data_IF_676512742167
#
_entry.id   IF_676512742167
#
_cell.length_a   1.000
_cell.length_b   1.000
_cell.length_c   1.000
_cell.angle_alpha   90.00
_cell.angle_beta   90.00
_cell.angle_gamma   90.00
#
_symmetry.space_group_name_H-M   'P 1'
#
loop_
_entity.id
_entity.type
_entity.pdbx_description
1 polymer ?
2 polymer ?
3 polymer ?
4 water ?
#
# COMPACT_ATOMS: atom_id res chain seq x y z
N UNK A 1 -17.81 11.07 0.59
CA UNK A 1 -18.33 10.75 -0.74
C UNK A 1 -18.33 9.26 -1.05
N UNK A 2 -17.46 8.84 -1.99
CA UNK A 2 -17.30 7.44 -2.42
C UNK A 2 -16.30 6.68 -1.55
N UNK A 3 -16.51 5.35 -1.41
CA UNK A 3 -15.68 4.52 -0.55
C UNK A 3 -15.35 3.17 -1.17
N UNK A 4 -14.32 2.52 -0.65
CA UNK A 4 -13.91 1.19 -1.11
C UNK A 4 -13.61 0.27 0.06
N UNK A 5 -13.73 -1.03 -0.16
CA UNK A 5 -13.26 -2.00 0.81
C UNK A 5 -12.35 -2.91 -0.01
N UNK A 6 -11.20 -3.27 0.54
CA UNK A 6 -10.31 -4.18 -0.19
C UNK A 6 -9.67 -5.16 0.75
N UNK A 7 -9.48 -6.38 0.28
CA UNK A 7 -8.68 -7.42 0.97
C UNK A 7 -7.55 -7.78 0.05
N UNK A 8 -6.34 -7.79 0.60
CA UNK A 8 -5.10 -8.04 -0.10
C UNK A 8 -4.51 -9.30 0.48
N UNK A 9 -4.45 -10.35 -0.35
CA UNK A 9 -3.88 -11.65 0.05
C UNK A 9 -2.52 -11.84 -0.60
N UNK A 10 -1.55 -12.37 0.16
CA UNK A 10 -0.22 -12.66 -0.37
C UNK A 10 0.17 -14.02 0.18
N UNK A 11 0.51 -14.94 -0.71
CA UNK A 11 0.96 -16.28 -0.33
C UNK A 11 2.32 -16.44 -1.00
N UNK A 12 3.34 -16.85 -0.25
CA UNK A 12 4.71 -16.92 -0.78
C UNK A 12 5.30 -18.28 -0.49
N UNK A 13 5.69 -19.07 -1.49
CA UNK A 13 6.35 -20.37 -1.19
C UNK A 13 7.81 -20.14 -0.77
N UNK A 14 8.37 -21.08 0.01
CA UNK A 14 9.75 -20.97 0.51
C UNK A 14 10.31 -22.39 0.60
N UNK A 15 10.59 -23.03 -0.56
CA UNK A 15 11.02 -24.43 -0.53
C UNK A 15 12.19 -24.65 0.42
N UNK A 16 12.05 -25.65 1.28
CA UNK A 16 13.05 -26.04 2.25
C UNK A 16 12.88 -25.33 3.58
N UNK A 17 11.95 -24.35 3.62
CA UNK A 17 11.71 -23.52 4.81
C UNK A 17 10.26 -23.61 5.28
N UNK A 18 9.71 -24.82 5.23
CA UNK A 18 8.32 -25.02 5.61
C UNK A 18 7.35 -24.67 4.50
N UNK A 19 6.08 -24.56 4.89
CA UNK A 19 4.95 -24.30 4.02
C UNK A 19 4.78 -22.81 3.71
N UNK A 20 4.14 -22.48 2.56
CA UNK A 20 3.90 -21.06 2.25
C UNK A 20 3.12 -20.24 3.27
N UNK A 21 3.70 -19.08 3.57
CA UNK A 21 3.06 -18.11 4.46
C UNK A 21 1.90 -17.45 3.76
N UNK A 22 0.79 -17.27 4.49
CA UNK A 22 -0.39 -16.55 4.03
C UNK A 22 -0.63 -15.34 4.91
N UNK A 23 -0.84 -14.20 4.22
CA UNK A 23 -1.20 -12.94 4.89
C UNK A 23 -2.44 -12.39 4.22
N UNK A 24 -3.41 -11.96 5.02
CA UNK A 24 -4.58 -11.28 4.48
C UNK A 24 -4.69 -10.02 5.29
N UNK A 25 -4.82 -8.89 4.59
CA UNK A 25 -5.05 -7.61 5.25
C UNK A 25 -6.30 -6.99 4.64
N UNK A 26 -7.11 -6.32 5.47
CA UNK A 26 -8.31 -5.66 4.99
C UNK A 26 -8.27 -4.16 5.20
N UNK A 27 -8.77 -3.40 4.21
CA UNK A 27 -8.81 -1.94 4.24
C UNK A 27 -10.19 -1.42 3.91
N UNK A 28 -10.55 -0.26 4.52
CA UNK A 28 -11.68 0.58 4.10
C UNK A 28 -10.95 1.85 3.66
N UNK A 29 -11.07 2.20 2.36
CA UNK A 29 -10.29 3.33 1.82
C UNK A 29 -8.83 3.14 2.14
N UNK A 30 -8.18 4.13 2.76
CA UNK A 30 -6.75 4.02 3.07
C UNK A 30 -6.49 3.61 4.51
N UNK A 31 -7.50 3.00 5.17
CA UNK A 31 -7.40 2.60 6.58
C UNK A 31 -7.43 1.09 6.70
N UNK A 32 -6.31 0.53 7.17
CA UNK A 32 -6.29 -0.90 7.41
C UNK A 32 -7.12 -1.19 8.65
N UNK A 33 -7.90 -2.27 8.65
CA UNK A 33 -8.68 -2.57 9.84
C UNK A 33 -8.58 -4.01 10.36
N UNK A 34 -8.01 -4.94 9.56
CA UNK A 34 -7.83 -6.35 9.97
C UNK A 34 -6.58 -6.94 9.35
N UNK A 35 -6.04 -7.95 10.02
CA UNK A 35 -4.87 -8.69 9.54
C UNK A 35 -4.99 -10.13 9.99
N UNK A 36 -4.37 -11.05 9.22
CA UNK A 36 -4.22 -12.47 9.54
C UNK A 36 -2.86 -12.83 8.97
N UNK A 37 -2.03 -13.51 9.78
CA UNK A 37 -0.72 -13.96 9.34
C UNK A 37 -0.51 -15.42 9.79
N UNK A 38 -0.34 -16.37 8.84
CA UNK A 38 -0.20 -17.79 9.23
C UNK A 38 1.11 -18.07 9.95
N UNK A 39 2.04 -17.10 9.92
CA UNK A 39 3.32 -17.25 10.61
C UNK A 39 3.22 -16.78 12.04
N UNK A 40 2.10 -16.09 12.43
CA UNK A 40 1.93 -15.62 13.81
C UNK A 40 1.98 -16.83 14.77
N UNK A 41 2.46 -16.63 16.02
CA UNK A 41 2.55 -17.71 17.02
C UNK A 41 1.20 -18.48 17.10
N UNK A 42 0.09 -17.75 17.17
CA UNK A 42 -1.26 -18.32 17.21
C UNK A 42 -2.10 -17.61 16.14
N UNK A 43 -2.03 -18.05 14.85
CA UNK A 43 -2.73 -17.31 13.79
C UNK A 43 -4.19 -17.04 14.11
N UNK A 44 -4.56 -15.78 13.97
CA UNK A 44 -5.88 -15.32 14.29
C UNK A 44 -6.15 -14.03 13.54
N UNK A 45 -7.42 -13.80 13.14
CA UNK A 45 -7.83 -12.53 12.54
C UNK A 45 -7.82 -11.52 13.69
N UNK A 46 -7.03 -10.45 13.51
CA UNK A 46 -6.86 -9.44 14.56
C UNK A 46 -7.33 -8.06 14.13
N UNK A 47 -7.88 -7.25 15.08
CA UNK A 47 -8.29 -5.87 14.73
C UNK A 47 -7.09 -4.94 14.52
N UNK A 48 -7.16 -4.01 13.57
CA UNK A 48 -6.09 -3.04 13.35
C UNK A 48 -6.62 -1.58 13.27
N UNK A 49 -7.89 -1.37 13.58
CA UNK A 49 -8.53 -0.04 13.63
C UNK A 49 -9.52 -0.07 14.80
N UNK A 50 -9.65 1.04 15.56
CA UNK A 50 -10.53 0.98 16.75
C UNK A 50 -12.00 0.66 16.51
N UNK A 51 -12.54 1.06 15.34
CA UNK A 51 -13.97 0.89 15.03
C UNK A 51 -14.37 -0.55 14.67
N UNK A 52 -13.38 -1.46 14.49
CA UNK A 52 -13.70 -2.86 14.20
C UNK A 52 -13.75 -3.68 15.52
N UNK A 53 -13.15 -3.14 16.60
CA UNK A 53 -13.02 -3.85 17.89
C UNK A 53 -14.34 -4.34 18.48
N UNK A 54 -15.43 -3.63 18.19
CA UNK A 54 -16.77 -3.94 18.67
C UNK A 54 -17.35 -5.20 18.04
N UNK A 55 -16.75 -5.73 16.95
CA UNK A 55 -17.27 -6.94 16.34
C UNK A 55 -17.16 -8.06 17.39
N UNK A 56 -18.22 -8.86 17.45
CA UNK A 56 -18.33 -9.94 18.42
C UNK A 56 -17.43 -11.11 18.16
N UNK A 57 -17.45 -12.06 19.10
CA UNK A 57 -16.61 -13.25 18.99
C UNK A 57 -16.83 -14.06 17.72
N UNK A 58 -18.07 -14.10 17.18
CA UNK A 58 -18.48 -14.83 15.97
C UNK A 58 -17.78 -14.25 14.75
N UNK A 59 -17.56 -12.93 14.74
CA UNK A 59 -16.86 -12.27 13.63
C UNK A 59 -15.43 -12.79 13.54
N UNK A 60 -14.67 -12.71 14.64
CA UNK A 60 -13.28 -13.11 14.76
C UNK A 60 -13.06 -14.59 14.58
N UNK A 61 -13.96 -15.41 15.17
CA UNK A 61 -13.84 -16.86 15.03
C UNK A 61 -14.13 -17.23 13.57
N UNK A 62 -15.21 -16.67 12.94
CA UNK A 62 -15.52 -16.98 11.54
C UNK A 62 -14.38 -16.55 10.61
N UNK A 63 -13.89 -15.31 10.74
CA UNK A 63 -12.77 -14.82 9.90
C UNK A 63 -11.48 -15.62 10.09
N UNK A 64 -11.20 -16.06 11.33
CA UNK A 64 -9.98 -16.84 11.55
C UNK A 64 -10.07 -18.17 10.80
N UNK A 65 -11.24 -18.83 10.86
CA UNK A 65 -11.37 -20.11 10.17
C UNK A 65 -11.26 -19.93 8.66
N UNK A 66 -11.90 -18.86 8.13
CA UNK A 66 -11.88 -18.55 6.69
C UNK A 66 -10.43 -18.36 6.23
N UNK A 67 -9.62 -17.61 7.01
CA UNK A 67 -8.21 -17.34 6.66
C UNK A 67 -7.35 -18.60 6.81
N UNK A 68 -7.66 -19.47 7.81
CA UNK A 68 -6.91 -20.73 7.97
C UNK A 68 -7.20 -21.66 6.76
N UNK A 69 -8.46 -21.76 6.34
CA UNK A 69 -8.82 -22.57 5.16
C UNK A 69 -8.19 -21.94 3.90
N UNK A 70 -8.32 -20.61 3.75
CA UNK A 70 -7.68 -19.89 2.64
C UNK A 70 -6.16 -20.14 2.59
N UNK A 71 -5.49 -20.20 3.75
CA UNK A 71 -4.04 -20.49 3.78
C UNK A 71 -3.75 -21.76 3.04
N UNK A 72 -4.55 -22.79 3.28
CA UNK A 72 -4.38 -24.09 2.60
C UNK A 72 -4.68 -24.04 1.10
N UNK A 73 -5.75 -23.30 0.68
CA UNK A 73 -6.11 -23.14 -0.74
C UNK A 73 -4.95 -22.51 -1.49
N UNK A 74 -4.33 -21.45 -0.97
CA UNK A 74 -3.19 -20.83 -1.66
C UNK A 74 -1.99 -21.77 -1.73
N UNK A 75 -1.75 -22.63 -0.71
CA UNK A 75 -0.66 -23.60 -0.79
C UNK A 75 -0.95 -24.58 -1.93
N UNK A 76 -2.20 -25.03 -2.05
CA UNK A 76 -2.60 -25.91 -3.17
C UNK A 76 -2.39 -25.19 -4.54
N UNK A 77 -2.73 -23.89 -4.61
CA UNK A 77 -2.61 -23.09 -5.84
C UNK A 77 -1.17 -22.91 -6.25
N UNK A 78 -0.24 -22.70 -5.27
CA UNK A 78 1.19 -22.58 -5.61
C UNK A 78 1.69 -23.89 -6.19
N UNK A 79 1.21 -25.04 -5.66
CA UNK A 79 1.57 -26.34 -6.24
C UNK A 79 1.04 -26.44 -7.66
N UNK A 80 -0.23 -26.06 -7.87
CA UNK A 80 -0.86 -26.13 -9.18
C UNK A 80 -0.07 -25.28 -10.19
N UNK A 81 0.31 -24.04 -9.81
CA UNK A 81 0.98 -23.17 -10.78
C UNK A 81 2.37 -23.68 -11.17
N UNK A 82 3.04 -24.47 -10.29
CA UNK A 82 4.31 -25.09 -10.68
C UNK A 82 4.08 -26.03 -11.85
N UNK A 83 2.92 -26.73 -11.84
CA UNK A 83 2.59 -27.59 -12.98
C UNK A 83 2.19 -26.78 -14.22
N UNK A 84 1.29 -25.78 -14.07
CA UNK A 84 0.81 -25.06 -15.25
C UNK A 84 1.95 -24.31 -15.98
N UNK A 85 2.97 -23.82 -15.23
CA UNK A 85 4.10 -23.08 -15.83
C UNK A 85 5.38 -23.93 -15.99
N UNK A 86 5.23 -25.25 -15.81
CA UNK A 86 6.35 -26.20 -15.98
C UNK A 86 7.58 -25.75 -15.21
N UNK A 87 7.37 -25.41 -13.93
CA UNK A 87 8.46 -24.93 -13.08
C UNK A 87 8.90 -26.00 -12.10
N UNK A 88 10.14 -25.86 -11.62
CA UNK A 88 10.74 -26.77 -10.64
C UNK A 88 10.25 -26.49 -9.22
N UNK A 89 10.60 -27.37 -8.30
CA UNK A 89 10.21 -27.19 -6.91
C UNK A 89 11.26 -26.41 -6.12
N UNK A 90 12.35 -25.98 -6.79
CA UNK A 90 13.44 -25.24 -6.18
C UNK A 90 13.13 -23.79 -5.82
N UNK A 91 12.43 -23.05 -6.69
CA UNK A 91 12.22 -21.62 -6.51
C UNK A 91 11.04 -21.15 -5.67
N UNK A 92 11.15 -19.90 -5.16
CA UNK A 92 10.08 -19.26 -4.38
C UNK A 92 9.13 -18.54 -5.35
N UNK A 93 7.84 -18.68 -5.14
CA UNK A 93 6.83 -18.07 -5.98
C UNK A 93 5.78 -17.38 -5.12
N UNK A 94 5.06 -16.45 -5.73
CA UNK A 94 4.06 -15.67 -5.03
C UNK A 94 2.71 -15.67 -5.72
N UNK A 95 1.61 -15.84 -4.92
CA UNK A 95 0.26 -15.61 -5.44
C UNK A 95 -0.29 -14.44 -4.64
N UNK A 96 -0.92 -13.52 -5.34
CA UNK A 96 -1.57 -12.37 -4.69
C UNK A 96 -2.99 -12.29 -5.21
N UNK A 97 -3.89 -11.78 -4.36
CA UNK A 97 -5.27 -11.55 -4.73
C UNK A 97 -5.72 -10.22 -4.17
N UNK A 98 -6.45 -9.46 -4.98
CA UNK A 98 -7.11 -8.26 -4.53
C UNK A 98 -8.60 -8.51 -4.77
N UNK A 99 -9.42 -8.26 -3.72
CA UNK A 99 -10.86 -8.41 -3.81
C UNK A 99 -11.51 -7.26 -3.07
N UNK A 100 -12.71 -6.89 -3.50
CA UNK A 100 -13.36 -5.78 -2.81
C UNK A 100 -14.41 -5.17 -3.67
N UNK A 101 -14.95 -4.06 -3.16
CA UNK A 101 -16.01 -3.34 -3.83
C UNK A 101 -15.86 -1.84 -3.57
N UNK A 102 -16.41 -1.06 -4.49
CA UNK A 102 -16.46 0.38 -4.36
C UNK A 102 -17.93 0.73 -4.26
N UNK A 103 -18.25 1.77 -3.48
CA UNK A 103 -19.63 2.24 -3.37
C UNK A 103 -19.63 3.75 -3.55
N UNK A 104 -20.79 4.30 -3.93
CA UNK A 104 -20.96 5.74 -4.06
C UNK A 104 -21.43 6.37 -2.75
N UNK A 105 -21.69 7.71 -2.74
CA UNK A 105 -22.12 8.38 -1.49
C UNK A 105 -23.41 7.84 -0.85
N UNK A 106 -24.27 7.22 -1.67
CA UNK A 106 -25.55 6.60 -1.29
C UNK A 106 -25.36 5.13 -0.83
N UNK A 107 -24.12 4.62 -0.91
CA UNK A 107 -23.83 3.24 -0.52
C UNK A 107 -24.14 2.20 -1.58
N UNK A 108 -24.54 2.62 -2.79
CA UNK A 108 -24.84 1.70 -3.88
C UNK A 108 -23.51 1.20 -4.54
N UNK A 109 -23.47 -0.06 -4.97
CA UNK A 109 -22.32 -0.67 -5.65
C UNK A 109 -21.93 0.10 -6.92
N UNK A 110 -20.64 0.49 -7.02
CA UNK A 110 -20.11 1.15 -8.20
C UNK A 110 -19.49 0.02 -9.00
N UNK A 111 -18.66 -0.79 -8.33
CA UNK A 111 -18.07 -1.97 -8.96
C UNK A 111 -17.38 -2.91 -7.97
N UNK A 112 -17.24 -4.15 -8.42
CA UNK A 112 -16.57 -5.18 -7.65
C UNK A 112 -15.29 -5.64 -8.33
N UNK A 113 -14.42 -6.27 -7.52
CA UNK A 113 -13.12 -6.78 -7.94
C UNK A 113 -12.83 -8.13 -7.33
N UNK A 114 -12.18 -8.98 -8.15
CA UNK A 114 -11.65 -10.28 -7.77
C UNK A 114 -10.56 -10.66 -8.78
N UNK A 115 -9.31 -10.36 -8.41
CA UNK A 115 -8.21 -10.54 -9.36
C UNK A 115 -6.99 -11.09 -8.70
N UNK A 116 -6.18 -11.80 -9.49
CA UNK A 116 -5.05 -12.48 -8.97
C UNK A 116 -3.81 -12.25 -9.81
N UNK A 117 -2.64 -12.43 -9.15
CA UNK A 117 -1.34 -12.34 -9.80
C UNK A 117 -0.51 -13.52 -9.41
N UNK A 118 0.42 -13.90 -10.30
CA UNK A 118 1.41 -14.95 -10.02
C UNK A 118 2.78 -14.34 -10.32
N UNK A 119 3.67 -14.31 -9.31
CA UNK A 119 4.99 -13.70 -9.43
C UNK A 119 4.92 -12.22 -9.88
N UNK A 120 3.89 -11.54 -9.38
CA UNK A 120 3.71 -10.10 -9.62
C UNK A 120 3.19 -9.74 -10.98
N UNK A 121 2.74 -10.76 -11.78
CA UNK A 121 2.16 -10.56 -13.12
C UNK A 121 0.70 -10.96 -13.08
N UNK A 122 -0.17 -10.23 -13.77
CA UNK A 122 -1.57 -10.60 -13.83
C UNK A 122 -1.73 -12.09 -14.17
N UNK A 123 -2.69 -12.78 -13.50
CA UNK A 123 -2.96 -14.21 -13.75
C UNK A 123 -4.39 -14.34 -14.30
N UNK A 124 -5.40 -14.03 -13.43
CA UNK A 124 -6.80 -14.07 -13.85
C UNK A 124 -7.54 -13.01 -13.11
N UNK A 125 -8.53 -12.38 -13.77
CA UNK A 125 -9.29 -11.29 -13.16
C UNK A 125 -10.73 -11.44 -13.54
N UNK A 126 -11.62 -11.24 -12.56
CA UNK A 126 -13.05 -11.16 -12.82
C UNK A 126 -13.29 -9.83 -13.52
N UNK A 127 -13.97 -9.86 -14.69
CA UNK A 127 -14.29 -8.66 -15.42
C UNK A 127 -15.30 -7.79 -14.66
N UNK A 128 -15.40 -6.51 -15.04
CA UNK A 128 -16.33 -5.58 -14.38
C UNK A 128 -17.79 -6.07 -14.37
N UNK A 129 -18.18 -6.90 -15.37
CA UNK A 129 -19.54 -7.48 -15.42
C UNK A 129 -19.79 -8.49 -14.31
N UNK A 130 -18.70 -8.94 -13.61
CA UNK A 130 -18.81 -9.96 -12.52
C UNK A 130 -19.40 -11.27 -13.04
N UNK A 131 -19.22 -11.52 -14.33
CA UNK A 131 -19.78 -12.68 -15.00
C UNK A 131 -18.79 -13.41 -15.89
N UNK A 132 -17.69 -12.73 -16.27
CA UNK A 132 -16.69 -13.32 -17.17
C UNK A 132 -15.29 -13.03 -16.66
N UNK A 133 -14.31 -13.78 -17.18
CA UNK A 133 -12.91 -13.73 -16.76
C UNK A 133 -12.00 -13.25 -17.85
N UNK A 134 -10.88 -12.61 -17.44
CA UNK A 134 -9.78 -12.27 -18.31
C UNK A 134 -8.59 -13.08 -17.78
N UNK A 135 -8.11 -14.04 -18.57
CA UNK A 135 -6.95 -14.90 -18.29
C UNK A 135 -5.74 -14.28 -19.02
N UNK A 136 -4.64 -14.10 -18.27
CA UNK A 136 -3.46 -13.46 -18.88
C UNK A 136 -2.70 -14.31 -19.89
N UNK A 137 -2.82 -15.64 -19.79
CA UNK A 137 -2.03 -16.57 -20.60
C UNK A 137 -2.70 -17.92 -20.67
N UNK A 138 -2.08 -18.91 -21.39
CA UNK A 138 -2.67 -20.21 -21.54
C UNK A 138 -2.75 -21.01 -20.22
N UNK A 139 -1.91 -20.68 -19.21
CA UNK A 139 -2.01 -21.37 -17.92
C UNK A 139 -3.28 -20.84 -17.19
N UNK A 140 -3.49 -19.49 -17.14
CA UNK A 140 -4.69 -18.94 -16.51
C UNK A 140 -5.99 -19.38 -17.20
N UNK A 141 -5.92 -19.73 -18.52
CA UNK A 141 -7.05 -20.27 -19.26
C UNK A 141 -7.54 -21.60 -18.66
N UNK A 142 -6.59 -22.41 -18.08
CA UNK A 142 -6.98 -23.66 -17.48
C UNK A 142 -7.84 -23.35 -16.26
N UNK A 143 -7.42 -22.37 -15.41
CA UNK A 143 -8.23 -21.97 -14.27
C UNK A 143 -9.59 -21.41 -14.80
N UNK A 144 -9.56 -20.60 -15.86
CA UNK A 144 -10.77 -20.03 -16.42
C UNK A 144 -11.74 -21.16 -16.82
N UNK A 145 -11.24 -22.21 -17.53
CA UNK A 145 -12.14 -23.32 -17.90
C UNK A 145 -12.73 -23.97 -16.66
N UNK A 146 -11.89 -24.15 -15.60
CA UNK A 146 -12.32 -24.76 -14.35
C UNK A 146 -13.39 -23.89 -13.65
N UNK A 147 -13.23 -22.56 -13.71
CA UNK A 147 -14.13 -21.65 -13.04
C UNK A 147 -15.45 -21.42 -13.79
N UNK A 148 -15.42 -21.53 -15.11
CA UNK A 148 -16.61 -21.46 -15.94
C UNK A 148 -17.44 -22.74 -15.67
N UNK A 149 -16.82 -23.93 -15.72
CA UNK A 149 -17.54 -25.18 -15.45
C UNK A 149 -18.21 -25.20 -14.10
N UNK A 150 -17.55 -24.64 -13.05
CA UNK A 150 -18.12 -24.61 -11.70
C UNK A 150 -18.91 -23.32 -11.39
N UNK A 151 -19.17 -22.46 -12.40
CA UNK A 151 -19.95 -21.22 -12.23
C UNK A 151 -19.47 -20.39 -11.02
N UNK A 152 -18.13 -20.19 -10.96
CA UNK A 152 -17.48 -19.46 -9.87
C UNK A 152 -17.82 -17.99 -9.86
N UNK A 153 -17.93 -17.38 -11.05
CA UNK A 153 -18.22 -15.94 -11.18
C UNK A 153 -19.52 -15.55 -10.50
N UNK A 154 -20.53 -16.44 -10.60
CA UNK A 154 -21.85 -16.25 -9.98
C UNK A 154 -21.73 -16.14 -8.48
N UNK A 155 -20.86 -16.99 -7.88
CA UNK A 155 -20.62 -17.01 -6.46
C UNK A 155 -19.84 -15.74 -6.06
N UNK A 156 -18.83 -15.35 -6.85
CA UNK A 156 -18.08 -14.12 -6.56
C UNK A 156 -19.01 -12.89 -6.62
N UNK A 157 -19.86 -12.82 -7.69
CA UNK A 157 -20.83 -11.75 -7.85
C UNK A 157 -21.71 -11.61 -6.60
N UNK A 158 -22.20 -12.75 -6.06
CA UNK A 158 -23.09 -12.75 -4.88
C UNK A 158 -22.41 -12.10 -3.68
N UNK A 159 -21.10 -12.39 -3.46
CA UNK A 159 -20.35 -11.80 -2.35
C UNK A 159 -20.19 -10.31 -2.59
N UNK A 160 -19.79 -9.95 -3.83
CA UNK A 160 -19.46 -8.57 -4.16
C UNK A 160 -20.67 -7.65 -4.09
N UNK A 161 -21.87 -8.15 -4.53
CA UNK A 161 -23.10 -7.34 -4.51
C UNK A 161 -23.77 -7.32 -3.14
N UNK A 162 -23.57 -8.38 -2.35
CA UNK A 162 -24.22 -8.50 -1.06
C UNK A 162 -23.31 -8.18 0.11
N UNK A 163 -22.67 -9.22 0.64
CA UNK A 163 -21.75 -9.17 1.80
C UNK A 163 -20.79 -7.99 1.73
N UNK A 164 -20.13 -7.79 0.59
CA UNK A 164 -19.10 -6.77 0.47
C UNK A 164 -19.66 -5.35 0.65
N UNK A 165 -20.78 -5.07 -0.02
CA UNK A 165 -21.46 -3.78 0.07
C UNK A 165 -22.07 -3.60 1.48
N UNK A 166 -22.73 -4.64 2.01
CA UNK A 166 -23.39 -4.57 3.30
C UNK A 166 -22.40 -4.29 4.43
N UNK A 167 -21.28 -5.01 4.45
CA UNK A 167 -20.28 -4.81 5.51
C UNK A 167 -19.55 -3.48 5.35
N UNK A 168 -19.26 -3.05 4.11
CA UNK A 168 -18.61 -1.74 3.89
C UNK A 168 -19.53 -0.65 4.49
N UNK A 169 -20.85 -0.75 4.24
CA UNK A 169 -21.85 0.18 4.76
C UNK A 169 -21.79 0.18 6.31
N UNK A 170 -21.74 -1.00 6.92
CA UNK A 170 -21.66 -1.12 8.40
C UNK A 170 -20.37 -0.48 8.93
N UNK A 171 -19.21 -0.82 8.33
CA UNK A 171 -17.94 -0.26 8.77
C UNK A 171 -17.90 1.27 8.66
N UNK A 172 -18.47 1.81 7.57
CA UNK A 172 -18.44 3.26 7.35
C UNK A 172 -19.23 3.97 8.43
N UNK A 173 -20.31 3.32 8.89
CA UNK A 173 -21.13 3.88 9.96
C UNK A 173 -20.40 3.77 11.31
N UNK A 174 -19.84 2.59 11.63
CA UNK A 174 -19.17 2.37 12.92
C UNK A 174 -17.92 3.21 13.06
N UNK A 175 -17.22 3.43 11.95
CA UNK A 175 -16.05 4.30 11.88
C UNK A 175 -16.33 5.66 11.30
N UNK A 176 -17.58 6.18 11.39
CA UNK A 176 -17.90 7.46 10.75
C UNK A 176 -16.99 8.62 11.19
N UNK A 177 -16.52 8.62 12.46
CA UNK A 177 -15.65 9.70 12.95
C UNK A 177 -14.41 9.91 12.11
N UNK A 178 -13.80 8.81 11.61
CA UNK A 178 -12.52 8.85 10.90
C UNK A 178 -12.69 8.51 9.43
N UNK A 179 -13.42 7.42 9.13
CA UNK A 179 -13.59 7.00 7.74
C UNK A 179 -14.29 8.02 6.89
N UNK A 180 -15.16 8.83 7.51
CA UNK A 180 -15.96 9.85 6.84
C UNK A 180 -15.46 11.27 7.14
N UNK A 181 -14.18 11.39 7.54
CA UNK A 181 -13.52 12.67 7.76
C UNK A 181 -12.35 12.78 6.80
N UNK A 182 -12.29 13.86 6.02
CA UNK A 182 -11.16 14.18 5.16
C UNK A 182 -10.34 15.22 5.92
N UNK A 183 -9.03 14.95 6.08
CA UNK A 183 -8.11 15.90 6.72
C UNK A 183 -7.38 16.58 5.58
N UNK A 184 -7.53 17.90 5.43
CA UNK A 184 -6.85 18.59 4.31
C UNK A 184 -5.34 18.63 4.50
N UNK A 185 -4.56 18.77 3.40
CA UNK A 185 -3.10 18.89 3.55
C UNK A 185 -2.72 20.24 4.18
N UNK A 186 -1.64 20.20 4.95
CA UNK A 186 -0.96 21.36 5.54
C UNK A 186 0.19 21.52 4.55
N UNK A 187 0.26 22.69 3.91
CA UNK A 187 1.17 23.00 2.82
C UNK A 187 2.12 24.17 3.04
N UNK A 188 3.30 24.06 2.45
CA UNK A 188 4.33 25.10 2.43
C UNK A 188 5.32 24.84 1.31
N UNK A 189 6.01 25.91 0.88
CA UNK A 189 7.04 25.88 -0.16
C UNK A 189 8.37 26.24 0.45
N UNK A 190 9.37 25.37 0.25
CA UNK A 190 10.74 25.60 0.70
C UNK A 190 11.59 25.97 -0.52
N UNK A 191 12.71 26.66 -0.28
CA UNK A 191 13.64 27.10 -1.32
C UNK A 191 15.04 26.77 -0.86
N UNK A 192 15.80 26.09 -1.72
CA UNK A 192 17.17 25.74 -1.43
C UNK A 192 18.06 26.02 -2.65
N UNK A 193 19.03 26.99 -2.56
CA UNK A 193 19.92 27.22 -3.72
C UNK A 193 20.77 25.99 -4.00
N UNK A 194 20.89 25.61 -5.27
CA UNK A 194 21.68 24.47 -5.70
C UNK A 194 23.09 24.96 -6.16
N UNK A 195 23.16 26.21 -6.59
CA UNK A 195 24.40 26.86 -7.10
C UNK A 195 24.08 28.33 -7.24
N UNK A 196 25.00 29.10 -7.82
CA UNK A 196 24.71 30.51 -7.97
C UNK A 196 23.53 30.82 -8.89
N UNK A 197 23.21 29.95 -9.84
CA UNK A 197 22.14 30.32 -10.78
C UNK A 197 20.94 29.34 -10.83
N UNK A 198 20.87 28.36 -9.91
CA UNK A 198 19.72 27.45 -9.82
C UNK A 198 19.34 27.26 -8.36
N UNK A 199 18.05 27.05 -8.11
CA UNK A 199 17.54 26.76 -6.78
C UNK A 199 16.42 25.74 -6.89
N UNK A 200 16.16 24.96 -5.82
CA UNK A 200 15.07 24.00 -5.79
C UNK A 200 13.90 24.62 -5.04
N UNK A 201 12.71 24.52 -5.63
CA UNK A 201 11.46 24.89 -4.99
C UNK A 201 10.75 23.56 -4.73
N UNK A 202 10.44 23.28 -3.48
CA UNK A 202 9.75 22.04 -3.08
C UNK A 202 8.47 22.41 -2.43
N UNK A 203 7.37 21.88 -2.97
CA UNK A 203 6.04 22.08 -2.48
C UNK A 203 5.62 20.88 -1.62
N UNK A 204 5.28 21.13 -0.35
CA UNK A 204 4.93 20.10 0.62
C UNK A 204 3.45 19.99 0.92
N UNK A 205 3.01 18.76 1.13
CA UNK A 205 1.65 18.49 1.59
C UNK A 205 1.80 17.44 2.67
N UNK A 206 1.35 17.80 3.89
CA UNK A 206 1.46 16.95 5.08
C UNK A 206 0.12 16.80 5.78
N UNK A 207 -0.04 15.69 6.49
CA UNK A 207 -1.20 15.46 7.37
C UNK A 207 -2.57 15.26 6.76
N UNK A 208 -2.60 14.85 5.50
CA UNK A 208 -3.87 14.67 4.81
C UNK A 208 -4.38 13.26 4.82
N UNK A 209 -5.69 13.11 4.69
CA UNK A 209 -6.37 11.83 4.58
C UNK A 209 -7.67 12.11 3.82
N UNK A 210 -7.99 11.34 2.76
CA UNK A 210 -7.30 10.13 2.29
C UNK A 210 -6.03 10.46 1.51
N UNK A 211 -5.32 9.39 1.04
CA UNK A 211 -4.05 9.50 0.35
C UNK A 211 -4.10 10.18 -1.00
N UNK A 212 -5.23 10.05 -1.72
CA UNK A 212 -5.38 10.65 -3.03
C UNK A 212 -5.14 12.18 -2.96
N UNK A 213 -4.20 12.67 -3.78
CA UNK A 213 -3.88 14.10 -3.80
C UNK A 213 -3.24 14.45 -5.16
N UNK A 214 -3.34 15.70 -5.58
CA UNK A 214 -2.65 16.16 -6.78
C UNK A 214 -1.77 17.34 -6.39
N UNK A 215 -0.45 17.24 -6.62
CA UNK A 215 0.53 18.28 -6.35
C UNK A 215 1.20 18.59 -7.65
N UNK A 216 1.10 19.85 -8.12
CA UNK A 216 1.74 20.16 -9.38
C UNK A 216 2.44 21.48 -9.32
N UNK A 217 3.44 21.64 -10.17
CA UNK A 217 4.10 22.92 -10.33
C UNK A 217 3.74 23.44 -11.71
N UNK A 218 3.50 24.75 -11.78
CA UNK A 218 3.32 25.49 -13.02
C UNK A 218 4.40 26.58 -13.12
N UNK A 219 4.91 26.82 -14.33
CA UNK A 219 5.84 27.90 -14.66
C UNK A 219 5.06 28.77 -15.64
N UNK A 220 4.83 30.05 -15.27
CA UNK A 220 4.03 30.99 -16.06
C UNK A 220 2.63 30.39 -16.36
N UNK A 221 2.09 29.69 -15.35
CA UNK A 221 0.78 29.05 -15.45
C UNK A 221 0.70 27.81 -16.33
N UNK A 222 1.86 27.27 -16.75
CA UNK A 222 1.96 26.08 -17.58
C UNK A 222 2.47 24.93 -16.72
N UNK A 223 1.81 23.75 -16.81
CA UNK A 223 2.20 22.57 -16.03
C UNK A 223 3.61 22.09 -16.38
N UNK A 224 4.38 21.71 -15.36
CA UNK A 224 5.77 21.26 -15.51
C UNK A 224 5.91 19.78 -15.22
N UNK A 225 4.97 18.97 -15.72
CA UNK A 225 4.91 17.51 -15.50
C UNK A 225 6.26 16.79 -15.73
N UNK A 226 6.94 17.10 -16.84
CA UNK A 226 8.22 16.50 -17.23
C UNK A 226 9.41 16.95 -16.38
N UNK A 227 9.41 18.20 -15.90
CA UNK A 227 10.50 18.79 -15.10
C UNK A 227 10.27 18.78 -13.58
N UNK A 228 9.19 18.12 -13.11
CA UNK A 228 8.89 18.04 -11.67
C UNK A 228 9.36 16.71 -11.10
N UNK A 229 10.01 16.71 -9.90
CA UNK A 229 10.36 15.49 -9.18
C UNK A 229 9.20 15.28 -8.22
N UNK A 230 8.49 14.19 -8.37
CA UNK A 230 7.29 13.89 -7.57
C UNK A 230 7.53 12.60 -6.78
N UNK A 231 7.58 12.70 -5.43
CA UNK A 231 7.77 11.48 -4.64
C UNK A 231 6.44 10.75 -4.48
N UNK A 232 6.50 9.45 -4.29
CA UNK A 232 5.27 8.69 -4.06
C UNK A 232 4.63 9.15 -2.75
N UNK A 233 3.28 9.20 -2.70
CA UNK A 233 2.58 9.51 -1.45
C UNK A 233 2.96 8.44 -0.44
N UNK A 234 3.28 8.88 0.78
CA UNK A 234 3.85 8.03 1.83
C UNK A 234 3.08 8.22 3.15
N UNK A 235 2.90 7.11 3.89
CA UNK A 235 2.15 7.20 5.16
C UNK A 235 2.98 7.87 6.25
N UNK A 236 2.36 8.70 7.08
CA UNK A 236 3.11 9.28 8.19
C UNK A 236 3.15 8.33 9.41
N UNK A 237 2.24 7.37 9.44
CA UNK A 237 2.11 6.38 10.52
C UNK A 237 1.03 6.67 11.57
N UNK A 238 0.38 7.85 11.47
CA UNK A 238 -0.68 8.35 12.35
C UNK A 238 -2.02 8.44 11.58
N UNK A 239 -2.14 7.68 10.47
CA UNK A 239 -3.29 7.60 9.55
C UNK A 239 -3.12 8.52 8.34
N UNK A 240 -2.35 9.60 8.50
CA UNK A 240 -2.21 10.63 7.48
C UNK A 240 -1.13 10.28 6.48
N UNK A 241 -1.12 11.04 5.39
CA UNK A 241 -0.19 10.87 4.30
C UNK A 241 0.59 12.14 4.04
N UNK A 242 1.70 11.96 3.32
CA UNK A 242 2.61 13.06 2.96
C UNK A 242 3.01 12.93 1.51
N UNK A 243 3.36 14.06 0.89
CA UNK A 243 3.87 14.06 -0.48
C UNK A 243 4.57 15.39 -0.72
N UNK A 244 5.54 15.40 -1.61
CA UNK A 244 6.17 16.65 -2.08
C UNK A 244 6.45 16.60 -3.56
N UNK A 245 6.52 17.80 -4.19
CA UNK A 245 6.84 17.93 -5.61
C UNK A 245 7.93 19.01 -5.69
N UNK A 246 8.99 18.76 -6.43
CA UNK A 246 10.07 19.75 -6.53
C UNK A 246 10.42 20.14 -7.94
N UNK A 247 10.85 21.40 -8.12
CA UNK A 247 11.33 21.88 -9.43
C UNK A 247 12.66 22.59 -9.23
N UNK A 248 13.54 22.51 -10.21
CA UNK A 248 14.84 23.21 -10.25
C UNK A 248 14.56 24.41 -11.13
N UNK A 249 14.72 25.61 -10.54
CA UNK A 249 14.41 26.87 -11.18
C UNK A 249 15.63 27.78 -11.37
N UNK A 250 15.64 28.59 -12.44
CA UNK A 250 16.74 29.56 -12.60
C UNK A 250 16.63 30.64 -11.53
N UNK A 251 17.78 31.00 -10.90
CA UNK A 251 17.81 32.05 -9.88
C UNK A 251 17.19 33.34 -10.41
N UNK A 252 16.33 33.92 -9.60
CA UNK A 252 15.62 35.13 -9.92
C UNK A 252 14.29 34.87 -10.61
N UNK A 253 14.00 33.60 -10.98
CA UNK A 253 12.71 33.28 -11.65
C UNK A 253 11.72 32.55 -10.70
N UNK A 254 12.01 32.50 -9.39
CA UNK A 254 11.16 31.81 -8.40
C UNK A 254 9.69 32.23 -8.45
N UNK A 255 9.41 33.54 -8.66
CA UNK A 255 8.05 34.03 -8.63
C UNK A 255 7.23 33.68 -9.88
N UNK A 256 7.87 33.04 -10.86
CA UNK A 256 7.17 32.57 -12.05
C UNK A 256 6.56 31.18 -11.81
N UNK A 257 6.84 30.60 -10.62
CA UNK A 257 6.42 29.27 -10.29
C UNK A 257 5.31 29.23 -9.26
N UNK A 258 4.30 28.39 -9.52
CA UNK A 258 3.19 28.22 -8.59
C UNK A 258 2.92 26.74 -8.34
N UNK A 259 2.66 26.40 -7.08
CA UNK A 259 2.32 25.03 -6.69
C UNK A 259 0.80 24.96 -6.52
N UNK A 260 0.18 23.96 -7.12
CA UNK A 260 -1.25 23.75 -7.08
C UNK A 260 -1.54 22.44 -6.37
N UNK A 261 -2.44 22.50 -5.38
CA UNK A 261 -2.82 21.38 -4.51
C UNK A 261 -4.30 21.06 -4.65
N UNK A 262 -4.64 19.83 -5.04
CA UNK A 262 -6.04 19.36 -5.06
C UNK A 262 -6.18 18.22 -4.02
N UNK A 263 -7.22 18.28 -3.18
CA UNK A 263 -7.51 17.27 -2.18
C UNK A 263 -8.95 17.31 -1.78
N UNK A 264 -9.54 16.12 -1.53
CA UNK A 264 -10.94 15.99 -1.11
C UNK A 264 -11.30 16.96 0.03
N UNK A 265 -10.37 17.15 0.97
CA UNK A 265 -10.49 18.00 2.15
C UNK A 265 -10.48 19.49 1.92
N UNK A 266 -10.15 19.91 0.67
CA UNK A 266 -10.08 21.31 0.27
C UNK A 266 -11.34 21.72 -0.48
N UNK A 267 -12.11 22.72 0.04
CA UNK A 267 -13.31 23.17 -0.70
C UNK A 267 -12.93 23.70 -2.09
N UNK A 268 -11.79 24.42 -2.15
CA UNK A 268 -11.23 24.93 -3.40
C UNK A 268 -9.74 24.53 -3.49
N UNK A 269 -9.19 24.29 -4.71
CA UNK A 269 -7.76 23.94 -4.79
C UNK A 269 -6.85 25.11 -4.36
N UNK A 270 -5.71 24.81 -3.75
CA UNK A 270 -4.80 25.84 -3.25
C UNK A 270 -3.76 26.25 -4.30
N UNK A 271 -3.30 27.53 -4.26
CA UNK A 271 -2.16 28.02 -5.06
C UNK A 271 -1.16 28.56 -4.06
N UNK A 272 0.09 28.07 -4.16
CA UNK A 272 1.19 28.42 -3.28
C UNK A 272 2.35 28.92 -4.09
N UNK A 273 3.11 29.80 -3.49
CA UNK A 273 4.32 30.34 -4.08
C UNK A 273 5.36 30.35 -2.98
N UNK A 274 6.63 30.48 -3.38
CA UNK A 274 7.75 30.62 -2.45
C UNK A 274 7.52 31.99 -1.81
N UNK A 275 7.45 32.03 -0.46
CA UNK A 275 7.22 33.26 0.31
C UNK A 275 8.50 33.72 1.03
N UNK A 276 9.43 34.43 0.33
CA UNK A 276 10.65 34.87 1.03
C UNK A 276 10.36 35.97 2.07
N UNK B 2 12.03 -11.83 -13.41
CA UNK B 2 11.43 -10.50 -13.42
C UNK B 2 11.07 -10.04 -12.01
N UNK B 3 11.89 -9.13 -11.47
CA UNK B 3 11.77 -8.60 -10.12
C UNK B 3 11.73 -7.07 -10.19
N UNK B 4 11.24 -6.42 -9.13
CA UNK B 4 11.14 -4.96 -9.05
C UNK B 4 11.89 -4.46 -7.81
N UNK B 5 12.84 -3.51 -8.01
CA UNK B 5 13.65 -2.97 -6.91
C UNK B 5 12.86 -1.97 -6.06
N UNK B 6 13.10 -1.89 -4.72
CA UNK B 6 12.34 -0.92 -3.91
C UNK B 6 12.70 0.54 -4.14
N UNK B 7 11.66 1.38 -4.06
CA UNK B 7 11.82 2.81 -3.98
C UNK B 7 11.92 2.98 -2.45
N UNK B 8 12.75 3.90 -1.99
CA UNK B 8 12.97 4.10 -0.55
C UNK B 8 12.83 5.59 -0.20
N UNK B 9 12.11 5.88 0.89
CA UNK B 9 11.98 7.24 1.42
C UNK B 9 12.22 7.17 2.93
N UNK B 10 13.07 8.06 3.45
CA UNK B 10 13.33 8.16 4.88
C UNK B 10 12.88 9.56 5.32
N UNK B 11 12.04 9.60 6.37
CA UNK B 11 11.46 10.85 6.81
C UNK B 11 10.86 10.77 8.19
N UNK B 12 10.40 11.91 8.71
CA UNK B 12 9.77 11.93 10.02
C UNK B 12 8.25 12.09 9.94
N UNK B 13 7.54 11.56 10.97
CA UNK B 13 6.10 11.66 11.03
C UNK B 13 5.62 13.12 10.96
N UNK B 14 6.31 14.00 11.71
CA UNK B 14 6.07 15.45 11.80
C UNK B 14 7.32 16.21 11.40
N UNK B 15 7.27 17.53 11.02
CA UNK B 15 8.52 18.26 10.75
C UNK B 15 9.43 18.14 11.99
N UNK B 16 10.73 17.88 11.79
CA UNK B 16 11.62 17.66 12.92
C UNK B 16 11.92 18.92 13.73
N UNK B 17 11.81 18.78 15.05
CA UNK B 17 12.12 19.84 16.00
C UNK B 17 13.10 19.24 17.00
N UNK B 18 14.30 19.85 17.12
CA UNK B 18 15.33 19.35 18.04
C UNK B 18 14.87 19.38 19.48
N UNK B 19 14.97 18.21 20.12
CA UNK B 19 14.53 18.00 21.49
C UNK B 19 13.08 17.55 21.62
N UNK B 20 12.33 17.47 20.49
CA UNK B 20 10.92 17.06 20.52
C UNK B 20 10.71 15.67 19.98
N UNK B 21 9.95 14.81 20.72
CA UNK B 21 9.66 13.43 20.34
C UNK B 21 8.91 13.35 18.99
N UNK B 22 9.37 12.47 18.11
CA UNK B 22 8.82 12.31 16.76
C UNK B 22 8.88 10.82 16.37
N UNK B 23 8.64 10.51 15.10
CA UNK B 23 8.78 9.14 14.62
C UNK B 23 9.64 9.15 13.38
N UNK B 24 10.60 8.24 13.29
CA UNK B 24 11.48 8.11 12.13
C UNK B 24 10.90 6.96 11.33
N UNK B 25 10.59 7.26 10.07
CA UNK B 25 10.01 6.34 9.12
C UNK B 25 10.91 5.98 8.00
N UNK B 26 10.77 4.73 7.53
CA UNK B 26 11.38 4.35 6.29
C UNK B 26 10.29 3.64 5.54
N UNK B 27 9.91 4.19 4.41
CA UNK B 27 8.88 3.63 3.55
C UNK B 27 9.49 2.97 2.31
N UNK B 28 9.29 1.67 2.17
CA UNK B 28 9.77 0.90 1.02
C UNK B 28 8.56 0.54 0.15
N UNK B 29 8.64 0.82 -1.14
CA UNK B 29 7.50 0.56 -1.99
C UNK B 29 7.91 0.15 -3.40
N UNK B 30 6.94 -0.31 -4.20
CA UNK B 30 7.23 -0.69 -5.58
C UNK B 30 8.11 -1.90 -5.78
N UNK B 31 8.28 -2.77 -4.74
CA UNK B 31 9.17 -3.91 -4.89
C UNK B 31 8.43 -5.24 -5.11
N UNK B 32 9.16 -6.20 -5.70
CA UNK B 32 8.69 -7.55 -5.94
C UNK B 32 9.94 -8.44 -6.11
N UNK B 33 10.10 -9.60 -5.41
CA UNK B 33 9.17 -10.25 -4.45
C UNK B 33 9.08 -9.50 -3.12
N UNK B 34 8.26 -10.01 -2.21
CA UNK B 34 7.95 -9.36 -0.93
C UNK B 34 9.05 -9.40 0.13
N UNK B 35 9.95 -10.41 0.09
CA UNK B 35 11.00 -10.45 1.10
C UNK B 35 11.92 -9.23 0.99
N UNK B 36 12.15 -8.55 2.12
CA UNK B 36 12.98 -7.34 2.11
C UNK B 36 13.56 -7.16 3.51
N UNK B 37 14.73 -6.50 3.58
CA UNK B 37 15.43 -6.23 4.84
C UNK B 37 15.53 -4.75 4.99
N UNK B 38 15.04 -4.22 6.09
CA UNK B 38 15.10 -2.78 6.34
C UNK B 38 15.61 -2.54 7.77
N UNK B 39 16.69 -1.76 7.87
CA UNK B 39 17.23 -1.28 9.14
C UNK B 39 17.09 0.25 9.19
N UNK B 40 16.87 0.80 10.38
CA UNK B 40 16.89 2.24 10.65
C UNK B 40 18.21 2.44 11.43
N UNK B 41 19.00 3.45 11.03
CA UNK B 41 20.32 3.68 11.62
C UNK B 41 20.42 5.00 12.34
N UNK B 42 21.03 4.99 13.55
CA UNK B 42 21.33 6.17 14.37
C UNK B 42 22.87 6.24 14.41
N UNK B 43 23.46 7.28 13.81
CA UNK B 43 24.92 7.48 13.71
C UNK B 43 25.62 6.19 13.25
N UNK B 44 25.10 5.62 12.16
CA UNK B 44 25.60 4.39 11.55
C UNK B 44 25.27 3.07 12.24
N UNK B 45 24.62 3.11 13.43
CA UNK B 45 24.26 1.91 14.22
C UNK B 45 22.79 1.51 14.13
N UNK B 46 22.51 0.20 13.99
CA UNK B 46 21.13 -0.32 13.92
C UNK B 46 20.31 0.02 15.15
N UNK B 47 19.11 0.59 14.94
CA UNK B 47 18.14 0.88 16.01
C UNK B 47 17.38 -0.43 16.29
N UNK B 48 17.27 -0.80 17.58
CA UNK B 48 16.60 -2.03 18.00
C UNK B 48 15.10 -1.83 18.11
N UNK B 49 14.37 -2.95 18.01
CA UNK B 49 12.90 -3.08 18.11
C UNK B 49 12.13 -2.09 17.19
N UNK B 50 12.65 -1.87 15.98
CA UNK B 50 11.93 -1.06 14.98
C UNK B 50 10.65 -1.88 14.62
N UNK B 51 9.50 -1.21 14.37
CA UNK B 51 8.29 -1.93 14.01
C UNK B 51 7.93 -1.68 12.54
N UNK B 52 7.07 -2.54 11.98
CA UNK B 52 6.69 -2.34 10.60
C UNK B 52 5.19 -2.64 10.41
N UNK B 53 4.64 -2.09 9.34
CA UNK B 53 3.25 -2.30 8.95
C UNK B 53 3.12 -3.72 8.38
N UNK B 54 1.86 -4.21 8.30
CA UNK B 54 1.54 -5.52 7.73
C UNK B 54 1.70 -5.45 6.23
N UNK B 55 2.23 -6.55 5.65
CA UNK B 55 2.48 -6.66 4.22
C UNK B 55 1.23 -6.40 3.41
N UNK B 56 1.35 -5.48 2.44
CA UNK B 56 0.28 -5.17 1.54
C UNK B 56 0.89 -4.75 0.22
N UNK B 57 0.02 -4.48 -0.75
CA UNK B 57 0.53 -4.15 -2.07
C UNK B 57 -0.41 -3.20 -2.82
N UNK B 58 0.13 -2.63 -3.89
CA UNK B 58 -0.57 -1.66 -4.74
C UNK B 58 -1.30 -2.32 -5.90
N UNK B 59 -2.08 -1.50 -6.65
CA UNK B 59 -2.85 -1.91 -7.84
C UNK B 59 -2.00 -2.71 -8.84
N UNK B 60 -0.69 -2.37 -8.96
CA UNK B 60 0.25 -3.02 -9.88
C UNK B 60 0.92 -4.24 -9.29
N UNK B 61 0.46 -4.70 -8.09
CA UNK B 61 0.98 -5.88 -7.41
C UNK B 61 2.26 -5.67 -6.65
N UNK B 62 2.88 -4.49 -6.77
CA UNK B 62 4.12 -4.22 -6.05
C UNK B 62 3.85 -3.97 -4.57
N UNK B 63 4.73 -4.50 -3.74
CA UNK B 63 4.54 -4.46 -2.31
C UNK B 63 4.97 -3.14 -1.67
N UNK B 64 4.45 -2.86 -0.47
CA UNK B 64 4.95 -1.74 0.32
C UNK B 64 4.97 -2.07 1.79
N UNK B 65 5.91 -1.44 2.52
CA UNK B 65 6.04 -1.57 3.96
C UNK B 65 6.50 -0.25 4.54
N UNK B 66 6.02 0.06 5.75
CA UNK B 66 6.47 1.21 6.51
C UNK B 66 7.22 0.66 7.75
N UNK B 67 8.47 1.06 7.95
CA UNK B 67 9.27 0.74 9.15
C UNK B 67 9.35 2.02 9.94
N UNK B 68 9.21 1.93 11.26
CA UNK B 68 9.15 3.13 12.06
C UNK B 68 9.62 2.88 13.50
N UNK B 69 10.10 3.95 14.13
CA UNK B 69 10.56 3.93 15.53
C UNK B 69 10.42 5.34 16.11
N UNK B 70 10.14 5.43 17.42
CA UNK B 70 10.08 6.72 18.12
C UNK B 70 11.51 7.21 18.29
N UNK B 71 11.72 8.52 18.09
CA UNK B 71 13.02 9.19 18.21
C UNK B 71 12.85 10.67 18.56
N UNK B 72 13.88 11.29 19.16
CA UNK B 72 13.90 12.70 19.51
C UNK B 72 15.12 13.22 18.76
N UNK B 73 14.94 13.92 17.62
CA UNK B 73 16.12 14.38 16.86
C UNK B 73 16.95 15.47 17.53
N UNK B 74 18.24 15.56 17.14
CA UNK B 74 19.19 16.58 17.62
C UNK B 74 20.02 17.08 16.44
N UNK B 75 20.89 18.09 16.68
CA UNK B 75 21.77 18.64 15.65
C UNK B 75 22.88 17.64 15.26
N UNK B 76 23.42 16.90 16.24
CA UNK B 76 24.52 15.96 16.02
C UNK B 76 24.12 14.59 15.45
N UNK B 77 22.95 14.07 15.85
CA UNK B 77 22.50 12.74 15.46
C UNK B 77 22.07 12.63 14.01
N UNK B 78 22.73 11.68 13.29
CA UNK B 78 22.48 11.39 11.88
C UNK B 78 21.62 10.11 11.76
N UNK B 79 20.51 10.18 11.00
CA UNK B 79 19.63 9.05 10.77
C UNK B 79 19.64 8.61 9.34
N UNK B 80 19.41 7.32 9.14
CA UNK B 80 19.40 6.68 7.83
C UNK B 80 18.57 5.41 7.88
N UNK B 81 18.38 4.85 6.69
CA UNK B 81 17.72 3.59 6.44
C UNK B 81 18.64 2.75 5.58
N UNK B 82 18.76 1.47 5.85
CA UNK B 82 19.57 0.54 5.06
C UNK B 82 18.64 -0.54 4.60
N UNK B 83 18.61 -0.77 3.29
CA UNK B 83 17.69 -1.73 2.66
C UNK B 83 18.43 -2.79 1.85
N UNK B 84 18.03 -4.06 2.03
CA UNK B 84 18.52 -5.16 1.23
C UNK B 84 17.31 -5.88 0.60
N UNK B 85 17.45 -6.23 -0.66
CA UNK B 85 16.42 -6.89 -1.45
C UNK B 85 17.18 -7.71 -2.48
N UNK B 86 16.58 -8.80 -2.98
CA UNK B 86 17.19 -9.67 -4.00
C UNK B 86 17.71 -8.87 -5.22
N UNK B 87 17.04 -7.76 -5.58
CA UNK B 87 17.42 -6.91 -6.72
C UNK B 87 18.71 -6.10 -6.48
N UNK B 88 19.15 -6.00 -5.21
CA UNK B 88 20.34 -5.21 -4.86
C UNK B 88 21.59 -6.07 -4.60
N UNK B 89 22.71 -5.69 -5.24
CA UNK B 89 23.99 -6.38 -5.12
C UNK B 89 24.63 -6.01 -3.78
N UNK B 90 24.35 -4.79 -3.32
CA UNK B 90 24.84 -4.24 -2.06
C UNK B 90 23.65 -3.61 -1.32
N UNK B 91 23.63 -3.53 0.03
CA UNK B 91 22.51 -2.83 0.67
C UNK B 91 22.53 -1.34 0.30
N UNK B 92 21.34 -0.72 0.17
CA UNK B 92 21.23 0.68 -0.20
C UNK B 92 21.00 1.52 1.07
N UNK B 93 21.79 2.59 1.22
CA UNK B 93 21.66 3.48 2.39
C UNK B 93 21.13 4.81 1.92
N UNK B 94 20.01 5.24 2.52
CA UNK B 94 19.40 6.54 2.24
C UNK B 94 19.40 7.33 3.56
N UNK B 95 20.07 8.48 3.57
CA UNK B 95 20.15 9.29 4.78
C UNK B 95 18.96 10.18 4.94
N UNK B 96 18.58 10.39 6.21
CA UNK B 96 17.51 11.32 6.53
C UNK B 96 18.02 12.74 6.38
N UNK B 97 17.33 13.56 5.57
CA UNK B 97 17.67 14.95 5.37
C UNK B 97 16.93 15.79 6.42
N UNK C 1 -15.89 -7.71 5.74
CA UNK C 1 -15.94 -9.16 5.92
C UNK C 1 -15.56 -9.86 4.63
N UNK C 2 -14.62 -10.77 4.70
CA UNK C 2 -14.18 -11.63 3.59
C UNK C 2 -14.65 -13.08 3.79
N UNK C 3 -14.93 -13.76 2.68
CA UNK C 3 -15.38 -15.15 2.68
C UNK C 3 -14.25 -16.11 2.28
N UNK C 4 -14.58 -17.39 2.28
CA UNK C 4 -13.68 -18.39 1.75
C UNK C 4 -13.48 -18.13 0.26
N UNK C 5 -12.32 -18.54 -0.25
CA UNK C 5 -12.03 -18.59 -1.68
C UNK C 5 -13.08 -19.51 -2.25
N UNK C 6 -13.69 -19.15 -3.40
CA UNK C 6 -14.74 -19.98 -3.98
C UNK C 6 -14.16 -21.26 -4.59
N UNK C 7 -13.02 -21.14 -5.27
CA UNK C 7 -12.46 -22.31 -5.92
C UNK C 7 -10.98 -22.18 -6.11
N UNK C 8 -10.28 -23.31 -6.11
CA UNK C 8 -8.83 -23.28 -6.35
C UNK C 8 -8.53 -23.14 -7.85
N UNK C 9 -7.29 -22.73 -8.17
CA UNK C 9 -6.79 -22.56 -9.54
C UNK C 9 -6.82 -23.87 -10.35
#
# INVERSE_FOLDING_TARGET
GSHSMRYFHTSVSRPGRGEPRFISVGYVDDTQFVRFDSDAASPRTEPRAPWIEQEGPEYWDRETQISKTNTQTYREDLRTLLRYYNQSEAGSHTIQRMSGCDVGPDGRLLRGYNQFAYDGKDYIALNEDLSSWTAADTAAQITQRKWEAARVAEQDRAYLEGTCVEWLRRYLENGKETLQRADPPKTHVTHHPISDHEATLRCWALGFYPAEITLTWQRDGEDQTQDTELVETRPAGDRTFQKWAAVVVPSGEEQRYTCHVQHEGLPKPLTLRWEP
MIQRTPKIQVYSRHPAENGKSNFLNCYVSGFHPSDIEVDLLKNGERIEKVEHSDLSFSKDWSFYLLYYTEFTPTEKDEYACRVNHVTLSQPKIVKWDRDM
FEDLRVSSF
#
